data_IF_706628300398
#
_entry.id   IF_706628300398
#
_cell.length_a   1.000
_cell.length_b   1.000
_cell.length_c   1.000
_cell.angle_alpha   90.00
_cell.angle_beta   90.00
_cell.angle_gamma   90.00
#
_symmetry.space_group_name_H-M   'P 1'
#
loop_
_entity.id
_entity.type
_entity.pdbx_description
1 polymer ?
#
# COMPACT_ATOMS: atom_id res chain seq x y z
N UNK A 1 -23.04 2.48 -15.88
CA UNK A 1 -21.12 2.42 -16.61
C UNK A 1 -20.98 2.29 -14.90
N UNK A 2 -19.96 1.14 -15.10
CA UNK A 2 -19.13 0.62 -14.01
C UNK A 2 -18.44 1.60 -13.01
N UNK A 3 -18.14 1.71 -11.84
CA UNK A 3 -17.40 2.79 -10.67
C UNK A 3 -16.09 2.21 -11.54
N UNK A 4 -15.92 0.92 -10.85
CA UNK A 4 -14.88 0.43 -10.90
C UNK A 4 -13.51 0.84 -12.40
N UNK A 5 -14.21 1.07 -13.45
CA UNK A 5 -13.47 0.76 -14.65
C UNK A 5 -13.44 2.30 -14.82
N UNK A 6 -13.65 3.09 -14.83
CA UNK A 6 -13.91 4.92 -14.41
C UNK A 6 -13.11 5.42 -13.58
N UNK A 7 -13.07 5.28 -12.14
CA UNK A 7 -12.78 5.24 -10.75
C UNK A 7 -11.48 5.04 -10.94
N UNK A 8 -10.25 6.32 -10.86
CA UNK A 8 -8.84 6.31 -11.11
C UNK A 8 -8.10 7.84 -10.59
N UNK A 9 -6.70 7.41 -10.03
CA UNK A 9 -6.38 8.84 -9.91
C UNK A 9 -5.90 9.56 -10.72
N UNK A 10 -5.69 10.31 -11.40
CA UNK A 10 -4.59 11.26 -12.33
C UNK A 10 -3.45 10.69 -12.45
N UNK A 11 -3.58 10.41 -14.14
CA UNK A 11 -2.13 9.30 -14.43
C UNK A 11 -1.07 10.36 -14.61
N UNK A 12 0.20 9.56 -14.54
CA UNK A 12 1.43 10.13 -15.31
C UNK A 12 2.36 11.03 -13.87
N UNK A 13 3.02 11.84 -14.39
CA UNK A 13 3.96 12.74 -13.39
C UNK A 13 3.45 13.82 -13.91
N UNK A 14 3.27 14.23 -14.53
CA UNK A 14 2.94 16.30 -14.86
C UNK A 14 1.94 17.03 -13.96
N UNK A 15 2.14 17.95 -14.14
CA UNK A 15 1.71 19.02 -13.27
C UNK A 15 0.76 18.55 -12.40
N UNK A 16 -0.38 18.32 -13.44
CA UNK A 16 -1.60 17.84 -12.99
C UNK A 16 -2.02 16.47 -12.39
N UNK A 17 -1.33 15.77 -12.53
CA UNK A 17 -0.64 14.36 -11.95
C UNK A 17 -1.29 14.04 -10.48
N UNK A 18 -2.14 12.74 -9.96
CA UNK A 18 -1.92 12.51 -8.16
C UNK A 18 -0.41 12.64 -7.49
N UNK A 19 0.66 11.92 -8.55
CA UNK A 19 2.02 11.98 -7.86
C UNK A 19 2.63 13.45 -7.46
N UNK A 20 2.34 13.99 -8.27
CA UNK A 20 2.53 15.29 -7.76
C UNK A 20 1.53 16.57 -6.99
N UNK A 21 0.58 16.09 -6.76
CA UNK A 21 -0.62 16.87 -5.80
C UNK A 21 -1.22 15.79 -4.84
N UNK A 22 -0.65 15.18 -4.50
CA UNK A 22 -0.71 13.99 -3.50
C UNK A 22 -0.52 14.49 -1.87
N UNK A 23 0.12 15.38 -2.07
CA UNK A 23 0.40 16.16 -0.34
C UNK A 23 -0.38 15.72 0.65
N UNK A 24 -1.74 15.88 0.64
CA UNK A 24 -2.60 16.17 1.92
C UNK A 24 -2.48 14.65 1.93
N UNK A 25 -2.74 13.55 1.61
CA UNK A 25 -2.65 12.12 1.36
C UNK A 25 -1.17 11.72 2.49
N UNK A 26 -0.05 12.20 1.84
CA UNK A 26 0.79 12.15 2.30
C UNK A 26 1.30 12.43 3.86
N UNK A 27 0.84 13.85 4.54
CA UNK A 27 0.02 13.82 5.58
C UNK A 27 -0.23 13.05 6.36
N UNK A 28 -1.59 12.63 5.52
CA UNK A 28 -2.49 12.11 6.32
C UNK A 28 -1.90 10.28 6.80
N UNK A 29 -0.52 9.84 5.90
CA UNK A 29 -0.09 8.74 6.21
C UNK A 29 0.77 8.67 7.55
N UNK A 30 1.27 9.87 7.23
CA UNK A 30 2.49 10.57 8.03
C UNK A 30 1.82 10.43 9.35
N UNK A 31 0.49 11.16 9.99
CA UNK A 31 -0.13 11.62 10.74
C UNK A 31 -0.59 10.07 11.32
N UNK A 32 -0.76 8.74 10.28
CA UNK A 32 -1.61 7.79 11.18
C UNK A 32 -0.55 6.78 10.92
N UNK A 33 0.52 7.49 11.26
CA UNK A 33 2.29 5.96 11.00
C UNK A 33 2.27 5.58 12.30
N UNK A 34 2.00 6.48 13.47
CA UNK A 34 2.21 5.78 14.61
C UNK A 34 1.48 4.59 14.86
N UNK A 35 0.34 4.57 14.69
CA UNK A 35 -0.61 4.01 15.13
C UNK A 35 -1.14 2.36 13.84
N UNK A 36 -0.25 3.11 12.74
CA UNK A 36 0.09 1.59 11.99
C UNK A 36 1.43 1.05 12.35
N UNK A 37 2.50 1.58 13.27
CA UNK A 37 3.38 1.48 13.82
C UNK A 37 3.32 0.41 15.22
N UNK A 38 1.78 1.02 15.78
CA UNK A 38 1.68 0.09 16.73
C UNK A 38 1.23 -1.14 16.47
N UNK A 39 0.11 -1.27 15.32
CA UNK A 39 -0.89 -2.73 14.80
C UNK A 39 0.83 -3.52 14.54
N UNK A 40 1.84 -3.17 13.72
CA UNK A 40 2.71 -3.93 13.12
C UNK A 40 3.59 -4.94 14.21
N UNK A 41 3.21 -3.74 15.41
CA UNK A 41 4.21 -4.72 16.70
C UNK A 41 3.60 -5.36 17.19
N UNK A 42 2.06 -5.35 17.36
CA UNK A 42 1.32 -6.26 18.28
C UNK A 42 1.14 -7.48 17.27
N UNK A 43 0.92 -7.09 16.09
CA UNK A 43 0.76 -8.19 15.26
C UNK A 43 1.79 -9.19 15.69
N UNK A 44 3.31 -8.49 15.19
CA UNK A 44 4.63 -9.28 15.43
C UNK A 44 4.88 -9.30 16.55
N UNK A 45 4.94 -9.48 18.05
CA UNK A 45 4.56 -9.72 18.96
C UNK A 45 6.28 -10.06 19.70
N UNK A 46 5.87 -11.52 19.79
CA UNK A 46 7.24 -12.47 19.67
C UNK A 46 7.59 -13.49 18.61
N UNK A 47 6.78 -13.40 17.66
CA UNK A 47 6.87 -14.51 16.59
C UNK A 47 6.81 -13.40 15.39
N UNK A 48 7.71 -13.20 14.18
CA UNK A 48 7.72 -12.99 12.53
C UNK A 48 7.63 -14.29 12.24
N UNK A 49 6.63 -14.84 11.40
CA UNK A 49 6.74 -15.69 10.12
C UNK A 49 8.10 -15.94 9.17
N UNK A 50 8.53 -16.82 8.72
CA UNK A 50 9.45 -16.57 7.56
C UNK A 50 9.24 -15.64 6.11
N UNK A 51 7.86 -15.65 6.26
CA UNK A 51 7.68 -14.86 4.91
C UNK A 51 6.41 -13.89 5.59
N UNK A 52 6.35 -12.68 5.20
CA UNK A 52 5.22 -11.73 5.76
C UNK A 52 4.64 -11.18 4.71
N UNK A 53 3.49 -11.34 4.38
CA UNK A 53 2.29 -11.18 3.23
C UNK A 53 2.04 -9.50 3.72
N UNK A 54 2.01 -8.72 2.82
CA UNK A 54 1.70 -7.17 3.53
C UNK A 54 0.43 -6.90 2.02
N UNK A 55 -0.45 -5.77 2.37
CA UNK A 55 -1.23 -5.43 1.43
C UNK A 55 -1.23 -4.01 1.55
N UNK A 56 -1.64 -3.23 0.71
CA UNK A 56 -2.20 -1.71 0.46
C UNK A 56 -2.92 -1.57 -0.61
N UNK A 57 -4.17 -1.61 0.23
CA UNK A 57 -5.41 -1.26 -0.52
C UNK A 57 -6.02 0.01 -1.28
N UNK A 58 -6.01 0.42 -2.24
CA UNK A 58 -6.04 1.53 -3.30
C UNK A 58 -4.71 2.50 -2.76
N UNK A 59 -3.91 1.79 -3.45
CA UNK A 59 -2.63 2.58 -3.46
C UNK A 59 -2.16 3.88 -4.42
N UNK A 60 -2.92 3.50 -5.02
CA UNK A 60 -3.04 4.66 -6.19
C UNK A 60 -1.71 4.79 -6.96
N UNK A 61 -1.08 5.90 -7.16
CA UNK A 61 0.27 5.83 -8.34
C UNK A 61 1.20 7.23 -7.57
N UNK A 62 2.49 6.84 -7.77
CA UNK A 62 3.23 7.77 -7.56
C UNK A 62 4.03 7.06 -6.17
N UNK A 63 4.75 8.46 -6.14
CA UNK A 63 5.54 8.15 -4.44
C UNK A 63 5.09 7.61 -3.15
N UNK A 64 3.82 7.67 -3.25
CA UNK A 64 2.82 7.36 -1.93
C UNK A 64 2.54 6.52 -1.53
N UNK A 65 2.41 5.50 -2.52
CA UNK A 65 2.56 4.26 -2.64
C UNK A 65 3.77 3.09 -2.34
N UNK A 66 4.36 3.64 -2.75
CA UNK A 66 5.58 3.41 -2.15
C UNK A 66 6.43 3.81 -0.76
N UNK A 67 6.26 4.72 -0.58
CA UNK A 67 6.46 5.58 0.98
C UNK A 67 5.42 4.51 1.81
N UNK A 68 4.25 4.08 1.83
CA UNK A 68 3.42 3.38 2.75
C UNK A 68 4.08 1.81 3.16
N UNK A 69 4.62 1.31 2.17
CA UNK A 69 5.58 0.40 1.67
C UNK A 69 6.83 0.53 2.51
N UNK A 70 7.46 1.51 2.30
CA UNK A 70 8.96 1.91 2.98
C UNK A 70 8.47 1.71 4.61
N UNK A 71 7.62 2.28 4.93
CA UNK A 71 7.02 2.74 6.34
C UNK A 71 6.92 1.40 6.95
N UNK A 72 6.14 0.62 6.44
CA UNK A 72 5.37 -1.18 7.15
C UNK A 72 6.53 -1.68 7.12
N UNK A 73 7.71 -2.03 5.79
CA UNK A 73 9.27 -2.63 6.14
C UNK A 73 10.03 -2.30 7.14
N UNK A 74 10.15 -0.73 7.24
CA UNK A 74 11.19 -0.27 8.29
C UNK A 74 10.22 -0.62 9.84
N UNK A 75 9.35 -0.78 10.09
CA UNK A 75 8.49 -0.95 11.69
C UNK A 75 9.06 -2.82 11.98
N UNK A 76 8.69 -3.19 10.43
CA UNK A 76 8.83 -4.82 10.77
C UNK A 76 10.59 -4.95 11.26
N UNK A 77 11.39 -4.64 9.99
CA UNK A 77 12.62 -4.88 9.85
C UNK A 77 13.46 -4.21 11.60
N UNK A 78 12.77 -3.10 12.19
CA UNK A 78 13.63 -3.03 13.71
C UNK A 78 13.50 -3.89 13.93
N UNK A 79 11.64 -4.70 14.39
CA UNK A 79 11.15 -5.14 15.47
C UNK A 79 12.01 -7.11 15.01
N UNK A 80 12.53 -7.42 14.04
CA UNK A 80 13.48 -8.46 13.32
C UNK A 80 14.71 -8.34 14.41
N UNK A 81 15.43 -7.09 13.97
CA UNK A 81 16.54 -7.02 14.35
C UNK A 81 16.68 -6.82 16.05
N UNK A 82 15.32 -6.51 16.83
CA UNK A 82 15.12 -6.49 18.32
C UNK A 82 14.91 -7.77 18.68
N UNK A 83 14.32 -8.66 17.85
CA UNK A 83 14.42 -10.08 18.27
C UNK A 83 15.70 -11.06 18.46
N UNK A 84 16.58 -10.41 17.22
CA UNK A 84 18.01 -11.07 17.06
C UNK A 84 17.85 -12.20 16.24
N UNK A 85 17.05 -12.64 15.51
CA UNK A 85 17.00 -13.83 14.57
C UNK A 85 17.61 -13.84 14.00
N UNK A 86 18.04 -15.28 13.26
CA UNK A 86 19.22 -15.01 12.25
C UNK A 86 19.00 -15.21 11.18
N UNK A 87 17.93 -14.84 10.71
CA UNK A 87 17.42 -14.67 9.13
C UNK A 87 16.49 -13.35 8.86
N UNK A 88 16.66 -12.50 8.30
CA UNK A 88 15.14 -11.47 8.36
C UNK A 88 14.52 -12.36 7.01
N UNK A 89 12.56 -12.10 7.38
CA UNK A 89 11.84 -12.34 6.51
C UNK A 89 11.82 -12.09 5.11
N UNK A 90 11.15 -13.02 4.76
CA UNK A 90 10.36 -12.52 2.89
C UNK A 90 9.50 -11.65 3.09
N UNK A 91 9.50 -10.69 2.37
CA UNK A 91 8.37 -9.73 2.24
C UNK A 91 7.72 -9.80 0.94
N UNK A 92 6.22 -9.95 0.95
CA UNK A 92 5.33 -9.99 -0.17
C UNK A 92 4.22 -9.22 -0.14
N UNK A 93 4.50 -7.87 -0.91
CA UNK A 93 3.79 -6.81 -0.67
C UNK A 93 3.01 -6.87 -1.68
N UNK A 94 1.62 -6.71 -1.67
CA UNK A 94 0.70 -6.32 -3.14
C UNK A 94 0.19 -4.98 -3.01
N UNK A 95 0.05 -3.90 -3.78
CA UNK A 95 0.02 -2.71 -4.29
C UNK A 95 -1.30 -3.65 -4.91
N UNK A 96 -2.56 -2.95 -4.26
CA UNK A 96 -4.03 -3.27 -4.92
C UNK A 96 -4.55 -1.66 -5.74
N UNK A 97 -5.17 -1.52 -6.73
CA UNK A 97 -5.97 -0.15 -6.93
C UNK A 97 -7.10 -1.00 -8.19
N UNK A 98 -7.91 -0.64 -8.43
CA UNK A 98 -8.78 -0.51 -9.64
C UNK A 98 -7.91 -0.79 -10.92
N UNK A 99 -8.30 -1.58 -12.08
CA UNK A 99 -7.91 -1.70 -13.35
C UNK A 99 -7.42 -0.42 -13.84
N UNK A 100 -7.84 0.72 -13.72
CA UNK A 100 -7.68 1.77 -14.48
C UNK A 100 -6.45 2.50 -13.83
N UNK A 101 -5.47 1.85 -12.58
CA UNK A 101 -4.47 2.76 -11.91
C UNK A 101 -3.51 2.49 -12.99
N UNK A 102 -2.51 3.81 -13.01
CA UNK A 102 -1.14 3.86 -12.97
C UNK A 102 -0.07 2.98 -12.68
N UNK A 103 -0.36 1.73 -12.76
CA UNK A 103 0.41 0.81 -12.00
C UNK A 103 1.91 0.92 -13.33
N UNK A 104 2.13 1.34 -14.00
CA UNK A 104 3.41 1.91 -14.73
C UNK A 104 4.51 2.31 -14.06
N UNK A 105 3.54 3.51 -13.65
CA UNK A 105 4.63 4.70 -12.97
C UNK A 105 4.91 4.43 -11.60
N UNK A 106 4.22 3.34 -11.02
CA UNK A 106 4.66 2.65 -9.70
C UNK A 106 5.92 1.56 -10.23
N UNK A 107 5.68 1.11 -10.84
CA UNK A 107 6.61 0.01 -11.62
C UNK A 107 7.75 0.37 -12.41
N UNK A 108 7.86 1.55 -12.63
CA UNK A 108 8.95 2.18 -13.23
C UNK A 108 10.05 2.69 -12.27
N UNK A 109 9.23 2.98 -10.94
CA UNK A 109 9.72 3.54 -9.68
C UNK A 109 10.71 2.31 -8.93
N UNK A 110 10.42 1.57 -9.20
CA UNK A 110 10.80 0.05 -8.04
C UNK A 110 12.18 0.13 -8.31
N UNK A 111 12.68 0.12 -9.00
CA UNK A 111 14.46 0.02 -9.29
C UNK A 111 15.17 0.85 -8.16
N UNK A 112 14.79 1.98 -8.02
CA UNK A 112 15.27 3.16 -7.32
C UNK A 112 14.81 2.74 -5.73
N UNK A 113 13.54 2.66 -5.34
CA UNK A 113 13.03 2.00 -4.38
C UNK A 113 13.91 0.90 -3.81
N UNK A 114 14.12 -0.99 -4.94
CA UNK A 114 15.05 -1.78 -4.09
C UNK A 114 16.36 -1.28 -3.73
N UNK A 115 17.05 0.02 -4.67
CA UNK A 115 18.18 0.44 -4.85
C UNK A 115 18.61 0.95 -3.24
N UNK A 116 17.34 1.88 -2.91
CA UNK A 116 17.05 2.43 -1.65
C UNK A 116 17.25 1.81 -0.44
N UNK A 117 16.36 0.67 -0.65
CA UNK A 117 16.05 -0.09 0.95
C UNK A 117 17.44 -0.90 0.88
N UNK A 118 17.96 -1.53 -0.23
CA UNK A 118 19.93 -2.37 -0.18
C UNK A 118 20.77 -1.07 0.71
N UNK A 119 20.68 0.11 0.19
CA UNK A 119 21.64 0.73 0.56
C UNK A 119 21.32 1.19 2.29
N UNK A 120 20.27 1.11 2.74
CA UNK A 120 19.22 1.86 3.79
C UNK A 120 19.49 0.59 5.22
N UNK A 121 19.41 -0.88 4.18
CA UNK A 121 18.91 -1.70 5.40
C UNK A 121 20.27 -2.90 5.40
N UNK A 122 21.45 -2.71 3.86
CA UNK A 122 22.21 -3.43 4.25
C UNK A 122 21.61 -4.99 3.59
N UNK A 123 23.09 -6.01 3.40
CA UNK A 123 22.70 -7.46 2.93
C UNK A 123 22.07 -8.56 3.68
N UNK A 124 21.40 -7.57 5.36
CA UNK A 124 20.92 -8.49 6.42
C UNK A 124 19.08 -8.22 5.83
N UNK A 125 18.69 -7.50 5.35
CA UNK A 125 17.51 -7.35 4.71
C UNK A 125 16.96 -8.50 3.65
N UNK A 126 15.90 -9.05 4.21
CA UNK A 126 15.39 -10.28 3.43
C UNK A 126 14.73 -9.99 2.31
N UNK A 127 14.76 -10.93 1.35
CA UNK A 127 13.77 -10.73 -0.26
C UNK A 127 12.61 -9.77 -0.01
N UNK A 128 12.66 -9.03 -0.77
CA UNK A 128 11.21 -8.06 -0.75
C UNK A 128 10.68 -8.31 -2.26
N UNK A 129 9.51 -8.77 -2.42
CA UNK A 129 8.55 -8.75 -3.89
C UNK A 129 7.63 -8.02 -4.10
N UNK A 130 7.49 -6.90 -4.66
CA UNK A 130 6.32 -5.97 -4.84
C UNK A 130 5.89 -6.85 -6.02
N UNK A 131 4.46 -6.68 -6.02
CA UNK A 131 3.42 -6.87 -6.85
C UNK A 131 2.16 -6.42 -7.02
N UNK A 132 1.77 -5.69 -8.33
CA UNK A 132 0.35 -5.04 -8.18
C UNK A 132 -1.10 -6.35 -8.45
N UNK A 133 -1.61 -5.69 -7.57
CA UNK A 133 -3.12 -6.71 -7.92
C UNK A 133 -4.20 -5.73 -8.40
N UNK A 134 -4.71 -5.71 -9.53
CA UNK A 134 -5.53 -4.70 -10.00
C UNK A 134 -7.03 -5.59 -9.83
N UNK A 135 -7.68 -4.61 -9.16
CA UNK A 135 -9.15 -5.05 -9.13
C UNK A 135 -9.71 -4.42 -7.69
N UNK A 136 -11.12 -4.61 -7.40
CA UNK A 136 -11.73 -3.50 -6.40
C UNK A 136 -11.90 -4.45 -5.07
N UNK A 137 -11.26 -4.02 -4.09
CA UNK A 137 -11.12 -4.36 -2.97
C UNK A 137 -12.44 -5.03 -2.02
N UNK A 138 -13.39 -4.05 -2.92
CA UNK A 138 -15.04 -4.61 -2.15
C UNK A 138 -14.85 -6.10 -2.66
N UNK A 139 -14.49 -6.84 -3.51
CA UNK A 139 -14.31 -7.89 -3.64
C UNK A 139 -13.29 -8.95 -3.31
N UNK A 140 -13.17 -10.37 -3.68
CA UNK A 140 -11.74 -11.11 -3.39
C UNK A 140 -10.61 -10.88 -4.40
N UNK A 141 -9.91 -10.09 -3.57
CA UNK A 141 -8.66 -9.56 -4.43
C UNK A 141 -7.28 -11.28 -4.45
N UNK A 142 -7.23 -11.20 -3.08
CA UNK A 142 -5.89 -12.60 -2.60
C UNK A 142 -6.52 -13.72 -1.83
N UNK A 143 -5.71 -14.43 -1.95
CA UNK A 143 -6.43 -16.03 -1.63
C UNK A 143 -6.15 -15.79 -0.30
N UNK A 144 -6.79 -17.35 0.35
CA UNK A 144 -7.10 -16.87 2.07
C UNK A 144 -6.25 -17.49 2.32
N UNK A 145 -5.61 -16.95 3.67
CA UNK A 145 -4.60 -17.05 4.37
C UNK A 145 -3.33 -16.47 4.07
N UNK A 146 -3.65 -15.57 3.15
CA UNK A 146 -1.83 -15.02 2.38
C UNK A 146 -1.70 -13.91 3.15
N UNK A 147 -2.07 -13.22 3.83
CA UNK A 147 -1.93 -11.69 4.09
C UNK A 147 -1.47 -11.68 5.98
N UNK A 148 -0.72 -11.04 6.11
CA UNK A 148 -0.36 -10.61 7.79
C UNK A 148 -0.99 -9.36 8.00
N UNK A 149 -0.53 -8.34 7.32
CA UNK A 149 -1.01 -6.61 7.48
C UNK A 149 -1.38 -6.31 6.57
N UNK A 150 -2.34 -5.20 6.11
CA UNK A 150 -3.13 -4.89 5.46
C UNK A 150 -3.55 -3.48 6.11
N UNK A 151 -2.84 -2.51 4.64
CA UNK A 151 -2.86 -1.34 4.84
C UNK A 151 -3.95 -0.51 4.23
N UNK A 152 -4.65 0.64 4.30
CA UNK A 152 -5.28 1.24 3.37
C UNK A 152 -5.91 2.92 4.19
N UNK A 153 -5.29 3.80 3.59
CA UNK A 153 -5.19 5.01 3.64
C UNK A 153 -6.01 5.79 2.41
N UNK A 154 -7.04 6.63 2.82
CA UNK A 154 -7.72 7.84 2.02
C UNK A 154 -8.42 6.67 0.39
N UNK A 155 -8.87 5.54 0.71
CA UNK A 155 -9.37 4.94 -0.31
C UNK A 155 -10.80 4.42 0.10
N UNK A 156 -11.15 4.17 1.32
CA UNK A 156 -12.37 3.35 1.96
C UNK A 156 -13.57 4.08 1.65
N UNK A 157 -13.33 5.49 1.22
CA UNK A 157 -14.65 6.42 1.15
C UNK A 157 -15.34 6.43 -0.19
N UNK A 158 -14.12 5.70 -1.00
CA UNK A 158 -14.91 5.41 -2.12
C UNK A 158 -15.82 4.44 -2.21
N UNK A 159 -17.39 4.76 -2.64
CA UNK A 159 -18.37 3.48 -2.54
C UNK A 159 -18.49 2.68 -4.11
N UNK A 160 -19.01 1.79 -3.62
CA UNK A 160 -19.04 1.06 -4.77
C UNK A 160 -19.88 1.18 -6.16
N UNK A 161 -20.72 1.82 -5.87
CA UNK A 161 -22.05 2.39 -6.58
C UNK A 161 -22.60 3.78 -6.12
N UNK A 162 -22.92 4.08 -7.14
CA UNK A 162 -23.63 5.82 -6.86
C UNK A 162 -24.69 5.28 -5.67
N UNK A 163 -25.32 6.56 -4.77
CA UNK A 163 -26.17 5.93 -3.85
C UNK A 163 -27.26 6.36 -4.36
N UNK A 164 -28.06 6.01 -5.03
CA UNK A 164 -28.99 6.63 -6.21
C UNK A 164 -30.21 7.30 -5.13
N UNK A 165 -30.58 7.63 -3.86
CA UNK A 165 -31.21 8.64 -3.42
C UNK A 165 -30.60 9.98 -2.78
N UNK A 166 -29.45 10.28 -3.23
CA UNK A 166 -28.87 11.47 -3.29
C UNK A 166 -29.10 12.29 -4.40
N UNK A 167 -28.92 11.81 -5.13
CA UNK A 167 -29.35 12.27 -6.44
C UNK A 167 -31.17 12.76 -6.77
N UNK A 168 -31.99 12.26 -6.18
CA UNK A 168 -33.39 12.50 -5.56
C UNK A 168 -33.29 13.94 -5.35
N UNK A 169 -32.46 14.17 -4.20
CA UNK A 169 -33.17 14.73 -2.95
C UNK A 169 -31.81 16.41 -3.46
N UNK A 170 -31.03 16.04 -4.86
CA UNK A 170 -30.72 17.55 -5.68
C UNK A 170 -31.51 17.82 -7.07
N UNK A 171 -32.85 17.10 -6.91
CA UNK A 171 -33.59 17.43 -8.37
C UNK A 171 -34.89 17.66 -8.25
N UNK A 172 -35.50 17.39 -6.68
CA UNK A 172 -36.28 18.12 -6.11
C UNK A 172 -36.40 19.68 -5.63
#
# INVERSE_FOLDING_TARGET
>A
MEVMQVLHMNKGAGETSYATNSTVQSNIISTAKPVTEEAILDIFNNVLPESVGIADLGCSSGPNALLVVSEILDVIYAKWQQLGRPCSPEFRVYLNDLIGNDFNNVFGSLPAFYNKLKEEKGSEFGPCFISGVPGSFYGRVFPSKSLHFVHSSSSLHWLSQVCLYFLIFILL
#
